data_IF_063892366033
#
_entry.id   IF_063892366033
#
_cell.length_a   1.000
_cell.length_b   1.000
_cell.length_c   1.000
_cell.angle_alpha   90.00
_cell.angle_beta   90.00
_cell.angle_gamma   90.00
#
_symmetry.space_group_name_H-M   'P 1'
#
loop_
_entity.id
_entity.type
_entity.pdbx_description
1 polymer ?
#
# COMPACT_ATOMS: atom_id res chain seq x y z
N UNK A 1 -2.44 18.26 8.68
CA UNK A 1 -2.50 18.14 6.57
C UNK A 1 -2.60 16.59 7.16
N UNK A 2 -3.98 16.21 5.96
CA UNK A 2 -3.87 14.98 5.68
C UNK A 2 -3.13 14.18 5.07
N UNK A 3 -1.99 13.09 5.56
CA UNK A 3 -1.08 12.56 4.74
C UNK A 3 -1.89 10.72 4.60
N UNK A 4 -0.76 9.71 3.76
CA UNK A 4 -1.27 8.71 3.51
C UNK A 4 0.15 8.44 4.28
N UNK A 5 0.33 6.72 4.72
CA UNK A 5 1.25 5.55 5.17
C UNK A 5 1.34 4.44 3.81
N UNK A 6 2.55 4.88 3.72
CA UNK A 6 2.98 3.20 2.51
C UNK A 6 4.16 2.84 3.16
N UNK A 7 4.50 1.13 2.98
CA UNK A 7 4.77 0.44 3.08
C UNK A 7 5.76 -0.34 1.39
N UNK A 8 6.52 0.32 1.33
CA UNK A 8 7.02 0.30 0.00
C UNK A 8 8.01 -0.90 -0.34
N UNK A 9 7.71 -2.15 -0.96
CA UNK A 9 8.44 -3.36 -0.71
C UNK A 9 8.61 -3.58 -2.75
N UNK A 10 9.84 -4.08 -2.97
CA UNK A 10 9.62 -4.80 -4.13
C UNK A 10 9.81 -3.96 -5.03
N UNK A 11 10.55 -2.31 -4.67
CA UNK A 11 10.79 -1.52 -5.50
C UNK A 11 12.37 -1.01 -6.13
N UNK A 12 12.21 -1.83 -6.71
CA UNK A 12 14.60 -1.88 -6.85
C UNK A 12 14.28 -0.64 -7.91
N UNK A 13 13.80 -0.78 -8.55
CA UNK A 13 13.28 0.34 -9.43
C UNK A 13 13.63 2.04 -9.55
N UNK A 14 12.53 1.90 -8.00
CA UNK A 14 12.18 3.38 -7.83
C UNK A 14 13.24 4.00 -6.38
N UNK A 15 14.12 4.94 -7.08
CA UNK A 15 15.26 5.51 -6.15
C UNK A 15 14.62 6.35 -4.70
N UNK A 16 15.26 6.63 -4.03
CA UNK A 16 14.68 7.54 -2.60
C UNK A 16 14.99 9.29 -3.54
N UNK A 17 15.23 9.29 -4.62
CA UNK A 17 15.24 11.18 -4.99
C UNK A 17 14.12 11.07 -6.25
N UNK A 18 13.25 9.61 -6.49
CA UNK A 18 12.17 9.75 -7.08
C UNK A 18 11.43 9.92 -6.13
N UNK A 19 11.03 9.35 -4.92
CA UNK A 19 10.05 9.61 -4.03
C UNK A 19 10.51 11.13 -3.18
N UNK A 20 12.05 11.65 -2.85
CA UNK A 20 11.64 12.81 -2.70
C UNK A 20 11.41 14.17 -3.32
N UNK A 21 11.67 14.08 -4.95
CA UNK A 21 11.43 14.79 -5.87
C UNK A 21 10.02 14.97 -5.84
N UNK A 22 9.12 14.20 -5.18
CA UNK A 22 7.54 14.24 -5.09
C UNK A 22 7.33 15.11 -3.69
N UNK A 23 8.24 15.18 -3.15
CA UNK A 23 7.76 15.68 -1.47
C UNK A 23 7.82 14.69 -0.87
N UNK A 24 7.86 13.40 -1.16
CA UNK A 24 7.24 12.46 -0.12
C UNK A 24 8.57 12.17 1.01
N UNK A 25 7.91 11.94 2.31
CA UNK A 25 8.69 11.95 3.19
C UNK A 25 9.29 10.27 3.68
N UNK A 26 10.65 10.15 3.85
CA UNK A 26 10.75 8.39 3.91
C UNK A 26 11.05 8.69 5.68
N UNK A 27 10.39 7.74 5.97
CA UNK A 27 10.77 7.59 7.53
C UNK A 27 11.24 6.57 8.26
N UNK A 28 11.98 5.81 7.47
CA UNK A 28 12.61 4.37 7.95
C UNK A 28 13.08 3.70 6.38
N UNK A 29 14.20 3.43 6.26
CA UNK A 29 14.60 2.55 5.15
C UNK A 29 15.42 1.25 6.22
N UNK A 30 14.71 -0.01 5.56
CA UNK A 30 14.92 -1.44 6.48
C UNK A 30 16.38 -1.98 5.44
N UNK A 31 16.54 -3.28 5.88
CA UNK A 31 17.96 -3.72 5.41
C UNK A 31 18.20 -4.25 3.97
N UNK A 32 17.05 -4.69 3.67
CA UNK A 32 16.45 -4.94 2.21
C UNK A 32 16.20 -4.11 1.48
N UNK A 33 16.14 -2.81 1.69
CA UNK A 33 16.01 -1.57 0.97
C UNK A 33 14.44 -1.13 1.00
N UNK A 34 13.40 -1.99 1.92
CA UNK A 34 12.22 -1.68 1.94
C UNK A 34 12.00 -0.19 3.01
N UNK A 35 10.70 0.64 2.57
CA UNK A 35 10.57 1.90 2.85
C UNK A 35 9.80 1.97 3.07
N UNK A 36 9.79 2.69 4.35
CA UNK A 36 7.85 3.33 4.93
C UNK A 36 8.10 4.80 4.66
N UNK A 37 6.56 5.39 4.35
CA UNK A 37 6.23 6.29 3.46
C UNK A 37 5.93 7.04 3.94
N UNK A 38 5.24 8.81 4.09
CA UNK A 38 4.79 9.38 4.42
C UNK A 38 4.30 10.35 3.82
N UNK A 39 3.36 10.23 2.62
CA UNK A 39 2.88 11.02 1.54
C UNK A 39 1.86 11.89 1.67
N UNK A 40 2.10 13.06 1.03
CA UNK A 40 1.56 14.16 1.51
C UNK A 40 -0.16 13.85 0.29
N UNK A 41 -1.31 14.73 0.33
CA UNK A 41 -2.27 14.03 0.11
C UNK A 41 -2.41 14.41 -1.37
N UNK A 42 -1.88 15.58 -1.79
CA UNK A 42 -1.59 16.50 -2.78
C UNK A 42 -0.66 15.63 -3.60
N UNK A 43 0.10 14.63 -3.19
CA UNK A 43 1.08 13.84 -4.29
C UNK A 43 0.39 12.25 -4.40
N UNK A 44 -0.30 12.23 -3.41
CA UNK A 44 -0.74 10.44 -3.99
C UNK A 44 -1.13 10.11 -5.40
N UNK A 45 -1.38 11.05 -6.71
CA UNK A 45 -1.68 10.84 -7.71
C UNK A 45 -0.64 10.26 -8.49
N UNK A 46 0.39 11.48 -8.14
CA UNK A 46 1.50 11.38 -8.35
C UNK A 46 2.45 9.79 -7.82
N UNK A 47 2.40 9.25 -6.99
CA UNK A 47 2.46 8.03 -6.13
C UNK A 47 2.06 7.15 -6.82
N UNK A 48 0.88 7.25 -6.56
CA UNK A 48 0.47 5.85 -7.26
C UNK A 48 0.76 5.57 -8.83
N UNK A 49 0.98 6.87 -10.01
CA UNK A 49 1.87 6.34 -11.54
C UNK A 49 3.29 6.16 -10.97
N UNK A 50 4.07 6.94 -10.57
CA UNK A 50 5.02 5.94 -9.81
C UNK A 50 5.11 4.79 -9.78
N UNK A 51 4.24 4.28 -8.79
CA UNK A 51 4.48 2.91 -8.61
C UNK A 51 3.55 2.10 -9.38
N UNK A 52 2.80 2.16 -10.83
CA UNK A 52 2.03 1.59 -11.59
C UNK A 52 3.74 1.63 -12.41
N UNK A 53 4.32 2.55 -12.23
CA UNK A 53 5.23 2.34 -13.68
C UNK A 53 6.66 1.88 -12.93
N UNK A 54 6.79 2.06 -12.01
CA UNK A 54 8.26 1.35 -11.52
C UNK A 54 8.12 0.05 -10.47
N UNK A 55 7.25 -0.28 -10.14
CA UNK A 55 6.77 -1.28 -8.84
C UNK A 55 7.35 -2.58 -9.50
N UNK A 56 7.97 -3.26 -9.10
CA UNK A 56 8.60 -5.01 -9.62
C UNK A 56 7.99 -5.69 -9.55
N UNK A 57 7.69 -6.44 -11.07
CA UNK A 57 6.27 -7.41 -11.05
C UNK A 57 6.43 -8.61 -10.16
N UNK A 58 5.28 -8.70 -9.68
CA UNK A 58 5.04 -10.04 -8.94
C UNK A 58 4.72 -9.40 -7.28
N UNK A 59 5.06 -7.78 -7.18
CA UNK A 59 4.58 -6.92 -5.89
C UNK A 59 3.57 -6.47 -5.78
N UNK A 60 3.40 -6.03 -4.78
CA UNK A 60 1.92 -4.87 -4.69
C UNK A 60 2.62 -3.57 -3.32
N UNK A 61 1.85 -2.47 -3.93
CA UNK A 61 1.64 -1.53 -2.82
C UNK A 61 0.95 -1.13 -1.98
N UNK A 62 0.26 -0.78 -1.19
CA UNK A 62 -0.63 -0.42 -0.33
C UNK A 62 -0.87 1.03 0.17
N UNK A 63 -1.23 2.02 0.45
CA UNK A 63 -1.91 3.18 0.54
C UNK A 63 -2.47 3.19 1.53
N UNK A 64 -2.24 3.83 2.66
CA UNK A 64 -3.05 3.98 3.89
C UNK A 64 -3.69 5.71 4.14
N UNK A 65 -4.66 6.32 4.11
CA UNK A 65 -5.14 7.32 4.34
C UNK A 65 -6.44 7.19 5.61
N UNK A 66 -6.63 8.22 5.72
CA UNK A 66 -7.98 8.86 6.89
C UNK A 66 -9.29 8.01 6.77
N UNK A 67 -9.51 7.86 5.50
CA UNK A 67 -10.85 7.86 4.62
C UNK A 67 -10.34 6.45 3.86
N UNK A 68 -9.83 6.14 3.34
CA UNK A 68 -9.78 5.43 2.27
C UNK A 68 -8.34 4.18 2.23
N UNK A 69 -8.52 3.34 1.98
CA UNK A 69 -7.00 2.39 1.57
C UNK A 69 -6.99 2.16 0.06
N UNK A 70 -5.81 1.95 -0.41
CA UNK A 70 -5.88 1.89 -1.98
C UNK A 70 -4.81 0.60 -2.16
N UNK A 71 -4.59 -0.18 -2.90
CA UNK A 71 -3.93 -1.03 -3.24
C UNK A 71 -3.95 -1.04 -4.56
N UNK A 72 -2.68 -1.77 -5.24
CA UNK A 72 -1.61 -1.78 -6.25
C UNK A 72 -0.84 -2.25 -6.95
N UNK A 73 -1.71 -3.77 -7.53
CA UNK A 73 -0.87 -4.64 -7.78
C UNK A 73 -0.09 -4.74 -9.15
N UNK A 74 0.92 -5.53 -9.00
CA UNK A 74 1.71 -5.60 -10.10
C UNK A 74 1.97 -6.76 -10.68
N UNK A 75 0.97 -7.11 -11.81
CA UNK A 75 1.68 -8.74 -12.00
C UNK A 75 2.49 -9.03 -12.78
N UNK A 76 3.08 -10.57 -12.59
CA UNK A 76 4.18 -10.78 -13.72
C UNK A 76 3.81 -10.74 -15.22
N UNK A 77 2.79 -10.78 -15.62
CA UNK A 77 2.52 -10.12 -16.84
C UNK A 77 2.73 -8.87 -17.32
N UNK A 78 3.57 -7.76 -16.28
CA UNK A 78 3.47 -6.50 -16.76
C UNK A 78 1.90 -5.84 -16.11
N UNK A 79 1.17 -5.93 -16.58
CA UNK A 79 0.04 -5.33 -16.22
C UNK A 79 -0.30 -5.42 -14.63
N UNK A 80 -1.39 -3.98 -14.79
CA UNK A 80 -1.48 -3.34 -12.90
C UNK A 80 -3.05 -3.12 -12.61
N UNK A 81 -3.14 -3.87 -11.63
CA UNK A 81 -4.53 -3.56 -11.02
C UNK A 81 -4.46 -2.21 -9.81
N UNK A 82 -5.64 -1.43 -9.93
CA UNK A 82 -5.59 -0.81 -8.83
C UNK A 82 -7.22 -0.73 -8.46
N UNK A 83 -7.22 -0.78 -6.89
CA UNK A 83 -8.00 -0.85 -5.81
C UNK A 83 -8.03 -0.21 -4.77
N UNK A 84 -9.44 0.93 -4.28
CA UNK A 84 -9.87 1.44 -3.65
C UNK A 84 -10.43 0.40 -2.93
N UNK A 85 -9.98 -0.05 -1.60
CA UNK A 85 -10.55 -1.19 -0.93
C UNK A 85 -12.08 -0.58 -0.19
N UNK A 86 -13.13 -1.68 -0.57
CA UNK A 86 -14.65 -1.06 0.03
C UNK A 86 -14.79 -3.05 -0.17
N UNK A 87 -16.23 -3.32 0.78
CA UNK A 87 -16.97 -4.13 1.17
C UNK A 87 -17.30 -5.11 -0.27
N UNK A 88 -17.16 -4.35 -1.50
CA UNK A 88 -17.27 -5.34 -2.67
C UNK A 88 -16.23 -6.04 -3.27
N UNK A 89 -14.97 -5.04 -2.77
CA UNK A 89 -14.03 -5.73 -3.70
C UNK A 89 -13.08 -6.27 -2.45
N UNK A 90 -13.12 -6.49 -1.20
CA UNK A 90 -12.07 -6.94 0.29
C UNK A 90 -11.52 -8.63 -0.32
N UNK A 91 -12.55 -8.99 -0.91
CA UNK A 91 -12.54 -10.61 -1.22
C UNK A 91 -11.41 -10.79 -2.60
N UNK A 92 -11.59 -10.00 -2.89
CA UNK A 92 -10.87 -10.10 -4.43
C UNK A 92 -9.05 -9.16 -3.76
N UNK A 93 -9.62 -8.54 -2.85
CA UNK A 93 -7.87 -8.27 -2.40
C UNK A 93 -7.29 -9.09 -1.75
N UNK A 94 -7.94 -9.91 -0.96
CA UNK A 94 -7.41 -10.39 0.22
C UNK A 94 -7.00 -12.19 -0.49
N UNK A 95 -7.69 -12.50 -1.85
CA UNK A 95 -7.34 -13.71 -2.76
C UNK A 95 -5.72 -13.17 -3.12
N UNK A 96 -5.90 -12.21 -3.74
CA UNK A 96 -4.62 -11.34 -4.48
C UNK A 96 -3.40 -10.68 -3.27
N UNK A 97 -3.58 -10.85 -2.04
CA UNK A 97 -2.58 -10.46 -1.38
C UNK A 97 -2.25 -12.11 -0.95
N UNK A 98 -2.90 -12.77 -0.65
CA UNK A 98 -2.73 -14.51 -0.48
C UNK A 98 -1.70 -14.92 -1.65
N UNK A 99 -1.89 -14.78 -2.66
CA UNK A 99 -1.89 -15.46 -4.44
C UNK A 99 -0.61 -14.58 -4.32
N UNK A 100 -0.08 -13.53 -3.87
CA UNK A 100 1.26 -12.50 -4.09
C UNK A 100 2.43 -13.18 -3.10
N UNK A 101 1.83 -13.26 -1.52
CA UNK A 101 2.77 -14.11 -1.01
C UNK A 101 2.80 -15.24 -0.91
N UNK A 102 2.02 -16.57 -1.75
CA UNK A 102 1.95 -17.34 -1.39
C UNK A 102 1.66 -18.00 -0.26
N UNK A 103 0.46 -17.60 0.03
CA UNK A 103 0.08 -17.66 1.24
C UNK A 103 -1.60 -18.50 0.97
N UNK A 104 -2.12 -19.57 2.17
CA UNK A 104 -3.41 -19.35 2.11
C UNK A 104 -4.60 -18.43 2.08
N UNK A 105 -5.44 -18.42 1.42
CA UNK A 105 -6.60 -17.17 1.81
C UNK A 105 -6.91 -17.16 3.10
N UNK A 106 -7.04 -18.14 3.74
CA UNK A 106 -7.48 -18.35 5.37
C UNK A 106 -6.59 -17.42 6.15
N UNK A 107 -5.32 -16.61 6.26
CA UNK A 107 -5.09 -15.78 6.74
C UNK A 107 -5.10 -14.18 5.90
N UNK A 108 -6.04 -13.91 5.65
CA UNK A 108 -5.80 -12.97 5.15
C UNK A 108 -7.35 -12.47 4.59
N UNK A 109 -8.07 -13.25 5.19
CA UNK A 109 -9.83 -12.91 5.37
C UNK A 109 -10.68 -11.79 6.08
N UNK A 110 -9.87 -11.00 7.01
CA UNK A 110 -9.95 -9.66 7.09
C UNK A 110 -8.68 -8.74 6.06
N UNK A 111 -8.70 -7.96 5.67
CA UNK A 111 -7.48 -6.89 5.09
C UNK A 111 -7.44 -5.98 6.01
N UNK A 112 -8.53 -5.16 6.55
CA UNK A 112 -8.04 -4.52 7.78
C UNK A 112 -7.37 -4.65 8.71
N UNK A 113 -7.67 -5.72 9.21
CA UNK A 113 -6.90 -7.27 10.29
C UNK A 113 -5.72 -6.76 9.80
N UNK A 114 -5.11 -7.20 8.44
CA UNK A 114 -4.23 -7.65 7.94
C UNK A 114 -2.62 -6.25 7.83
N UNK A 115 -3.93 -5.40 7.55
CA UNK A 115 -3.38 -3.89 7.20
C UNK A 115 -2.75 -3.70 9.05
N UNK A 116 -3.39 -3.42 9.88
CA UNK A 116 -3.35 -3.57 10.87
C UNK A 116 -2.87 -4.10 12.33
N UNK A 117 -1.86 -5.08 11.71
CA UNK A 117 -1.19 -6.21 12.05
C UNK A 117 0.36 -5.67 11.96
N UNK A 118 0.60 -4.85 10.72
CA UNK A 118 1.67 -3.91 10.05
C UNK A 118 1.71 -2.96 11.34
N UNK A 119 3.50 -3.20 12.84
CA UNK A 119 3.64 -2.03 13.23
C UNK A 119 3.40 -0.96 13.11
N UNK A 120 3.93 -0.74 11.23
CA UNK A 120 4.10 0.84 10.92
C UNK A 120 2.62 1.03 10.46
N UNK A 121 1.62 0.67 10.60
CA UNK A 121 0.07 1.19 10.32
C UNK A 121 -0.58 0.97 11.54
N UNK A 122 -0.21 0.03 12.26
CA UNK A 122 -0.71 -0.11 13.25
C UNK A 122 -1.45 1.25 14.24
N UNK A 123 -1.00 2.37 14.65
CA UNK A 123 -1.91 3.49 15.32
C UNK A 123 -2.51 4.26 14.50
N UNK A 124 -2.21 4.40 13.57
CA UNK A 124 -2.65 4.91 12.18
C UNK A 124 -4.15 4.58 11.78
N UNK A 125 -4.01 2.63 11.48
CA UNK A 125 -5.62 2.28 11.59
C UNK A 125 -6.26 1.78 12.52
N UNK A 126 -5.84 2.20 13.98
CA UNK A 126 -6.36 2.28 15.47
C UNK A 126 -7.37 3.47 15.57
N UNK A 127 -6.34 4.87 14.87
CA UNK A 127 -7.09 6.38 14.69
C UNK A 127 -8.01 6.25 14.37
N UNK A 128 -8.30 5.88 12.77
CA UNK A 128 -8.96 6.08 11.54
C UNK A 128 -9.76 5.01 11.39
N UNK A 129 -9.84 3.64 12.28
CA UNK A 129 -10.49 2.90 11.62
C UNK A 129 -12.35 2.36 11.61
N UNK A 130 -12.31 3.73 12.65
CA UNK A 130 -14.22 3.79 12.37
C UNK A 130 -14.68 4.37 10.82
N UNK A 131 -13.78 5.35 10.72
CA UNK A 131 -14.15 6.17 9.04
C UNK A 131 -14.05 5.64 7.98
N UNK A 132 -13.06 4.24 8.16
CA UNK A 132 -12.33 3.01 7.18
C UNK A 132 -13.76 2.38 6.95
N UNK A 133 -14.57 1.92 7.74
CA UNK A 133 -15.63 1.03 7.81
C UNK A 133 -16.88 1.54 8.05
N UNK A 134 -17.15 2.96 7.87
CA UNK A 134 -18.53 3.58 7.91
C UNK A 134 -18.67 4.12 6.89
N UNK A 135 -18.18 3.74 5.53
CA UNK A 135 -18.20 4.25 4.22
C UNK A 135 -18.74 3.45 3.25
#
# INVERSE_FOLDING_TARGET
MSHYLSYLMGANQIENQDLTDLGISIEKTMVDGDRTLKIPEEKLSQYIELIKAKLDSGFWNEVIGAEEIIFIFQFKNGSNKEYRLSAENEQEIDKLCAEFNNEPTDKTANVYKYISDNKFYHNFMLEHYADLINR
#
